data_IF_183157198512
#
_entry.id   IF_183157198512
#
_cell.length_a   1.000
_cell.length_b   1.000
_cell.length_c   1.000
_cell.angle_alpha   90.00
_cell.angle_beta   90.00
_cell.angle_gamma   90.00
#
_symmetry.space_group_name_H-M   'P 1'
#
loop_
_entity.id
_entity.type
_entity.pdbx_description
1 polymer ?
#
# COMPACT_ATOMS: atom_id res chain seq x y z
N UNK A 1 11.79 -70.67 -37.29
CA UNK A 1 11.42 -70.81 -36.18
C UNK A 1 12.29 -70.89 -35.10
N UNK A 2 11.74 -70.59 -34.17
CA UNK A 2 12.54 -70.81 -32.47
C UNK A 2 13.51 -69.91 -31.56
N UNK A 3 13.56 -69.45 -31.03
CA UNK A 3 13.94 -68.82 -29.63
C UNK A 3 15.48 -69.10 -29.47
N UNK A 4 15.43 -68.19 -28.27
CA UNK A 4 16.52 -68.16 -27.56
C UNK A 4 17.74 -66.61 -27.69
N UNK A 5 17.90 -66.19 -26.72
CA UNK A 5 19.13 -65.49 -25.99
C UNK A 5 18.58 -64.82 -24.57
N UNK A 6 19.40 -65.07 -23.36
CA UNK A 6 19.01 -64.74 -22.26
C UNK A 6 20.37 -64.15 -21.65
N UNK A 7 19.70 -62.80 -20.61
CA UNK A 7 20.23 -62.25 -19.61
C UNK A 7 21.76 -62.00 -19.95
N UNK A 8 22.01 -60.56 -19.34
CA UNK A 8 22.83 -60.36 -18.31
C UNK A 8 22.65 -59.15 -17.72
N UNK A 9 22.13 -58.17 -16.20
CA UNK A 9 21.65 -57.40 -15.59
C UNK A 9 22.43 -56.87 -15.16
N UNK A 10 21.59 -55.26 -15.13
CA UNK A 10 22.11 -54.17 -14.70
C UNK A 10 22.61 -53.89 -13.11
N UNK A 11 23.87 -52.50 -13.00
CA UNK A 11 24.80 -52.41 -12.16
C UNK A 11 23.41 -50.90 -11.96
N UNK A 12 22.88 -51.16 -11.22
CA UNK A 12 22.48 -49.71 -10.50
C UNK A 12 22.87 -49.60 -9.04
N UNK A 13 23.52 -48.36 -9.00
CA UNK A 13 24.18 -48.12 -8.13
C UNK A 13 23.38 -46.85 -7.23
N UNK A 14 22.91 -47.73 -5.73
CA UNK A 14 22.58 -47.12 -4.90
C UNK A 14 23.35 -46.18 -4.07
N UNK A 15 23.43 -44.82 -4.42
CA UNK A 15 23.26 -44.03 -3.31
C UNK A 15 22.36 -44.24 -2.79
N UNK A 16 22.27 -44.07 -1.12
CA UNK A 16 21.21 -43.94 -0.45
C UNK A 16 19.91 -42.70 -0.31
N UNK A 17 19.03 -42.96 -0.11
CA UNK A 17 17.80 -41.62 -0.63
C UNK A 17 18.34 -41.05 0.76
N UNK A 18 18.48 -41.12 1.80
CA UNK A 18 19.27 -40.81 2.50
C UNK A 18 20.30 -39.72 2.59
N UNK A 19 21.56 -40.12 1.95
CA UNK A 19 22.28 -39.25 1.52
C UNK A 19 22.18 -37.73 0.10
N UNK A 20 20.63 -38.51 -0.19
CA UNK A 20 20.54 -37.20 -1.00
C UNK A 20 19.73 -36.62 -0.13
N UNK A 21 18.96 -36.79 0.73
CA UNK A 21 17.85 -36.09 1.84
C UNK A 21 18.69 -35.00 2.29
N UNK A 22 19.57 -35.96 3.35
CA UNK A 22 20.32 -34.92 4.42
C UNK A 22 21.43 -33.94 3.07
N UNK A 23 21.84 -34.17 1.57
CA UNK A 23 22.37 -32.74 1.09
C UNK A 23 21.34 -31.84 0.94
N UNK A 24 20.09 -32.30 0.45
CA UNK A 24 19.09 -31.44 0.07
C UNK A 24 18.84 -30.46 1.57
N UNK A 25 18.40 -31.06 2.41
CA UNK A 25 18.35 -30.22 3.89
C UNK A 25 19.27 -29.41 4.13
N UNK A 26 20.81 -29.51 3.73
CA UNK A 26 21.93 -28.85 4.12
C UNK A 26 21.99 -27.89 3.28
N UNK A 27 21.65 -27.67 1.77
CA UNK A 27 21.51 -27.18 0.95
C UNK A 27 20.17 -26.28 1.11
N UNK A 28 18.81 -26.63 1.78
CA UNK A 28 17.91 -25.60 2.30
C UNK A 28 18.23 -24.52 3.27
N UNK A 29 18.82 -25.45 4.24
CA UNK A 29 18.95 -24.82 5.89
C UNK A 29 19.74 -23.93 5.27
N UNK A 30 21.35 -24.46 4.70
CA UNK A 30 22.46 -22.99 3.99
C UNK A 30 21.60 -21.75 3.37
N UNK A 31 20.52 -22.21 2.34
CA UNK A 31 19.90 -21.04 1.61
C UNK A 31 18.40 -20.56 2.22
N UNK A 32 18.11 -20.98 3.37
CA UNK A 32 17.40 -20.59 4.28
C UNK A 32 18.43 -19.56 5.34
N UNK A 33 19.20 -20.04 5.97
CA UNK A 33 20.05 -18.91 6.73
C UNK A 33 20.51 -17.92 6.34
N UNK A 34 21.43 -18.19 5.23
CA UNK A 34 21.93 -17.09 4.39
C UNK A 34 21.06 -16.25 3.76
N UNK A 35 19.69 -16.57 3.02
CA UNK A 35 18.48 -15.50 2.60
C UNK A 35 18.20 -15.28 4.40
N UNK A 36 17.49 -15.73 5.28
CA UNK A 36 17.36 -14.43 6.46
C UNK A 36 18.32 -13.88 6.72
N UNK A 37 19.80 -13.96 7.04
CA UNK A 37 20.16 -13.50 7.03
C UNK A 37 20.90 -11.90 6.38
N UNK A 38 20.72 -12.30 4.94
CA UNK A 38 21.20 -11.52 3.85
C UNK A 38 19.20 -10.10 4.08
N UNK A 39 18.53 -10.50 3.86
CA UNK A 39 17.37 -9.99 4.33
C UNK A 39 17.19 -8.98 5.32
N UNK A 40 17.42 -9.99 6.51
CA UNK A 40 17.70 -8.68 8.00
C UNK A 40 18.71 -7.57 7.94
N UNK A 41 20.10 -7.67 7.50
CA UNK A 41 20.60 -6.67 7.37
C UNK A 41 20.55 -6.00 6.64
N UNK A 42 20.03 -6.45 5.24
CA UNK A 42 19.16 -5.59 4.26
C UNK A 42 18.47 -4.29 4.70
N UNK A 43 17.55 -5.09 5.57
CA UNK A 43 16.15 -4.63 6.64
C UNK A 43 16.96 -3.33 7.66
N UNK A 44 17.94 -3.40 8.15
CA UNK A 44 18.56 -3.10 9.29
C UNK A 44 19.33 -1.75 8.84
N UNK A 45 20.31 -2.01 7.33
CA UNK A 45 20.88 -0.71 6.63
C UNK A 45 19.32 0.14 5.95
N UNK A 46 18.42 -0.33 5.89
CA UNK A 46 17.43 0.36 5.33
C UNK A 46 16.92 1.55 6.30
N UNK A 47 16.63 0.66 7.50
CA UNK A 47 16.41 1.81 8.96
C UNK A 47 17.38 2.50 9.21
N UNK A 48 18.67 2.12 9.02
CA UNK A 48 19.71 3.38 9.44
C UNK A 48 19.59 4.63 8.93
N UNK A 49 19.76 4.34 7.38
CA UNK A 49 19.40 5.07 6.20
C UNK A 49 18.45 6.10 6.25
N UNK A 50 17.11 6.06 7.32
CA UNK A 50 15.99 6.26 6.70
C UNK A 50 15.98 7.08 7.75
N UNK A 51 16.59 6.92 8.83
CA UNK A 51 17.24 7.65 10.12
C UNK A 51 18.51 8.72 9.95
N UNK A 52 19.33 8.80 9.47
CA UNK A 52 20.22 9.21 8.71
C UNK A 52 19.87 10.27 8.11
N UNK A 53 18.76 9.88 7.07
CA UNK A 53 17.76 11.33 5.97
C UNK A 53 16.80 11.45 6.48
N UNK A 54 16.06 11.49 7.97
CA UNK A 54 15.04 11.99 8.41
C UNK A 54 15.92 13.14 9.38
N UNK A 55 17.56 12.90 9.43
CA UNK A 55 18.45 14.00 10.06
C UNK A 55 18.97 14.89 9.39
N UNK A 56 19.29 14.54 8.29
CA UNK A 56 19.84 15.45 7.26
C UNK A 56 18.67 16.54 6.60
N UNK A 57 17.02 15.78 6.55
CA UNK A 57 15.91 16.77 6.26
C UNK A 57 15.70 17.63 7.90
N UNK A 58 16.25 17.49 8.94
CA UNK A 58 15.58 17.96 9.82
C UNK A 58 16.47 19.31 10.33
N UNK A 59 17.08 18.86 9.70
CA UNK A 59 18.66 20.09 10.78
C UNK A 59 18.73 21.25 9.19
N UNK A 60 17.92 21.31 8.43
CA UNK A 60 17.84 22.19 7.15
C UNK A 60 16.60 22.69 6.79
N UNK A 61 16.33 23.53 6.35
CA UNK A 61 14.57 24.11 6.29
C UNK A 61 14.67 24.17 5.05
N UNK A 62 13.28 23.19 4.32
CA UNK A 62 13.20 22.54 2.99
C UNK A 62 12.80 23.50 2.25
N UNK A 63 12.79 24.76 2.08
CA UNK A 63 12.81 25.94 1.46
C UNK A 63 14.58 26.20 1.04
N UNK A 64 15.52 25.91 1.48
CA UNK A 64 16.64 25.67 1.12
C UNK A 64 17.57 24.48 0.79
N UNK A 65 16.20 23.64 0.33
CA UNK A 65 17.09 22.42 -0.25
C UNK A 65 17.49 23.26 -2.32
N UNK A 66 18.70 22.72 -2.76
CA UNK A 66 19.26 23.50 -3.56
C UNK A 66 19.78 21.62 -3.93
N UNK A 67 19.75 21.25 -5.51
CA UNK A 67 20.65 20.45 -6.14
C UNK A 67 21.84 19.73 -5.69
N UNK A 68 22.41 20.45 -5.09
CA UNK A 68 23.97 20.39 -3.99
C UNK A 68 23.92 19.40 -3.13
N UNK A 69 22.69 19.57 -2.28
CA UNK A 69 22.06 18.91 -1.05
C UNK A 69 21.72 17.20 -1.41
N UNK A 70 20.67 17.55 -2.45
CA UNK A 70 20.72 16.29 -3.17
C UNK A 70 22.02 15.47 -4.20
N UNK A 71 23.13 15.77 -4.73
CA UNK A 71 24.47 14.96 -5.28
C UNK A 71 24.98 14.85 -3.81
N UNK A 72 24.92 15.43 -2.41
CA UNK A 72 25.47 15.01 -1.51
C UNK A 72 24.48 13.98 -0.92
N UNK A 73 23.51 13.75 -0.71
CA UNK A 73 22.57 12.63 -0.31
C UNK A 73 23.04 11.47 -1.86
N UNK A 74 23.24 11.99 -2.40
CA UNK A 74 23.42 10.72 -3.89
C UNK A 74 24.22 9.85 -3.21
N UNK A 75 25.44 10.84 -3.02
CA UNK A 75 27.23 10.03 -2.26
C UNK A 75 26.64 9.58 -1.76
N UNK A 76 26.39 10.20 -0.71
CA UNK A 76 26.60 9.41 0.96
C UNK A 76 25.27 7.90 0.47
N UNK A 77 24.55 8.10 -0.19
CA UNK A 77 23.60 6.61 0.72
C UNK A 77 24.44 5.83 -0.82
N UNK A 78 24.08 6.35 -1.94
CA UNK A 78 25.10 5.06 -2.90
C UNK A 78 26.52 4.58 -2.70
N UNK A 79 27.15 5.06 -1.61
CA UNK A 79 28.46 4.05 -1.08
C UNK A 79 27.64 3.12 -0.29
N UNK A 80 27.09 3.05 0.05
CA UNK A 80 26.54 1.44 1.06
C UNK A 80 25.99 0.59 0.41
N UNK A 81 25.76 0.23 -0.76
CA UNK A 81 25.49 -0.52 -1.25
C UNK A 81 23.67 -1.09 -1.38
N UNK A 82 22.84 -0.01 -0.89
CA UNK A 82 21.48 0.09 -0.78
C UNK A 82 20.91 -0.26 -2.28
N UNK A 83 19.35 -0.30 -1.54
CA UNK A 83 18.28 -0.09 -2.69
C UNK A 83 18.52 1.14 -3.43
N UNK A 84 18.14 2.01 -4.65
CA UNK A 84 18.32 3.21 -5.11
C UNK A 84 17.57 4.36 -4.56
N UNK A 85 18.90 5.02 -4.16
CA UNK A 85 18.62 6.30 -2.85
C UNK A 85 16.99 7.23 -3.81
N UNK A 86 17.15 7.09 -4.51
CA UNK A 86 16.00 8.02 -5.01
C UNK A 86 14.35 7.64 -4.81
N UNK A 87 14.53 5.81 -4.69
CA UNK A 87 13.33 5.20 -4.17
C UNK A 87 13.44 5.32 -2.12
N UNK A 88 14.12 5.53 -1.67
CA UNK A 88 14.48 5.42 -0.26
C UNK A 88 14.61 6.38 0.08
N UNK A 89 14.72 7.92 -0.20
CA UNK A 89 14.65 9.06 -0.32
C UNK A 89 12.81 9.70 -0.34
N UNK A 90 12.09 9.00 -1.69
CA UNK A 90 10.85 9.44 -1.98
C UNK A 90 9.98 8.93 -1.24
N UNK A 91 10.55 7.34 -0.94
CA UNK A 91 9.64 6.49 -0.09
C UNK A 91 9.28 7.33 1.65
N UNK A 92 10.53 7.90 2.25
CA UNK A 92 10.71 8.61 3.10
C UNK A 92 9.61 9.77 3.59
N UNK A 93 9.97 10.72 2.42
CA UNK A 93 9.44 11.82 2.16
C UNK A 93 7.48 11.73 2.19
N UNK A 94 7.33 10.16 1.52
CA UNK A 94 6.14 9.65 0.98
C UNK A 94 5.46 9.59 2.63
N UNK A 95 6.11 8.50 3.94
CA UNK A 95 5.64 8.43 4.93
C UNK A 95 5.70 9.68 5.67
N UNK A 96 6.32 10.58 5.91
CA UNK A 96 6.39 12.10 6.36
C UNK A 96 5.93 12.88 5.94
N UNK A 97 5.02 12.58 4.72
CA UNK A 97 3.77 13.62 4.23
C UNK A 97 4.81 15.01 3.93
N UNK A 98 5.95 15.09 3.00
CA UNK A 98 6.83 15.89 2.92
C UNK A 98 6.79 16.35 1.25
N UNK A 99 5.96 16.97 1.39
CA UNK A 99 5.40 17.34 -0.33
C UNK A 99 6.58 18.12 -0.67
N UNK A 100 6.98 19.22 -0.39
CA UNK A 100 8.02 20.47 -0.91
C UNK A 100 9.26 19.37 -1.11
N UNK A 101 10.09 18.53 -0.20
CA UNK A 101 11.19 17.69 -0.49
C UNK A 101 10.78 16.88 -1.44
N UNK A 102 9.39 16.31 -1.30
CA UNK A 102 9.40 15.32 -2.28
C UNK A 102 9.51 16.12 -4.09
N UNK A 103 8.20 17.51 -4.51
CA UNK A 103 9.23 18.21 -5.18
C UNK A 103 10.39 18.64 -6.11
N UNK A 104 11.16 18.62 -4.76
CA UNK A 104 12.45 19.48 -4.91
C UNK A 104 13.01 18.05 -5.40
N UNK A 105 12.83 17.22 -4.93
CA UNK A 105 13.98 15.61 -5.33
C UNK A 105 13.05 15.26 -6.80
N UNK A 106 11.81 15.18 -6.98
CA UNK A 106 11.48 15.07 -8.41
C UNK A 106 11.90 16.09 -9.36
N UNK A 107 12.06 17.37 -9.08
CA UNK A 107 12.41 18.22 -9.70
C UNK A 107 14.06 18.14 -10.51
N UNK A 108 15.01 17.75 -9.16
CA UNK A 108 16.43 17.38 -9.58
C UNK A 108 16.13 16.10 -10.22
N UNK A 109 15.90 14.96 -10.17
CA UNK A 109 15.52 14.02 -10.96
C UNK A 109 15.24 14.11 -12.36
N UNK A 110 14.28 14.52 -12.88
CA UNK A 110 14.04 15.21 -14.26
C UNK A 110 15.30 15.84 -15.06
N UNK A 111 15.99 16.65 -14.34
CA UNK A 111 17.76 17.69 -14.77
C UNK A 111 18.34 16.45 -14.81
N UNK A 112 18.52 15.81 -14.04
CA UNK A 112 19.95 14.28 -13.66
C UNK A 112 19.80 13.37 -14.39
N UNK A 113 18.64 12.49 -14.29
CA UNK A 113 18.12 11.07 -14.36
C UNK A 113 17.08 10.82 -15.19
N UNK A 114 17.72 10.05 -16.38
CA UNK A 114 17.17 9.93 -17.41
C UNK A 114 17.06 8.23 -17.76
N UNK A 115 16.47 7.21 -17.43
CA UNK A 115 14.93 7.18 -17.34
C UNK A 115 14.68 7.43 -15.75
N UNK A 116 13.71 8.03 -15.32
CA UNK A 116 13.56 8.34 -13.89
C UNK A 116 12.47 6.64 -13.73
N UNK A 117 12.89 6.16 -11.91
CA UNK A 117 12.56 5.42 -11.38
C UNK A 117 10.81 5.37 -11.22
N UNK A 118 10.86 4.33 -12.26
CA UNK A 118 8.57 4.13 -11.86
C UNK A 118 8.27 4.27 -10.45
N UNK A 119 9.19 3.57 -9.60
CA UNK A 119 8.59 3.36 -8.16
C UNK A 119 9.26 4.34 -7.59
N UNK A 120 10.20 5.23 -7.54
CA UNK A 120 10.20 7.03 -7.29
C UNK A 120 8.40 7.66 -7.69
N UNK A 121 8.28 7.58 -8.92
CA UNK A 121 7.45 8.19 -9.19
C UNK A 121 5.96 7.29 -8.84
N UNK A 122 5.51 6.32 -8.75
CA UNK A 122 4.65 6.00 -7.80
C UNK A 122 4.44 6.03 -6.75
N UNK A 123 5.67 6.70 -5.65
CA UNK A 123 5.79 7.41 -4.13
C UNK A 123 5.80 8.74 -4.53
N UNK A 124 5.51 9.34 -5.52
CA UNK A 124 5.29 10.39 -5.41
C UNK A 124 3.89 10.76 -5.67
N UNK A 125 3.43 9.98 -6.85
CA UNK A 125 2.01 10.33 -6.63
C UNK A 125 0.96 10.05 -5.69
N UNK A 126 1.61 9.32 -4.80
CA UNK A 126 1.04 8.64 -3.61
C UNK A 126 1.26 9.95 -2.41
N UNK A 127 2.35 10.37 -2.17
CA UNK A 127 2.74 11.58 -1.55
C UNK A 127 1.75 12.83 -1.96
N UNK A 128 1.66 13.17 -3.25
CA UNK A 128 0.92 14.09 -3.85
C UNK A 128 -0.46 14.11 -3.14
N UNK A 129 -1.42 12.78 -3.55
CA UNK A 129 -2.87 12.44 -3.51
C UNK A 129 -2.93 12.73 -2.29
N UNK A 130 -2.11 11.92 -1.56
CA UNK A 130 -2.47 11.86 0.12
C UNK A 130 -2.43 13.37 0.85
N UNK A 131 -1.27 14.33 0.44
CA UNK A 131 -1.57 15.67 0.70
C UNK A 131 -2.11 16.57 0.42
N UNK A 132 -3.07 15.98 -1.10
CA UNK A 132 -4.33 16.73 -1.55
C UNK A 132 -4.79 18.03 -0.88
N UNK A 133 -4.85 19.22 -1.17
CA UNK A 133 -5.52 20.45 -0.49
C UNK A 133 -5.93 21.49 -1.58
N UNK A 134 -5.59 21.05 -2.96
CA UNK A 134 -5.95 22.38 -3.60
C UNK A 134 -6.08 21.16 -5.49
N UNK A 135 -6.86 21.48 -6.07
CA UNK A 135 -7.23 20.97 -7.58
C UNK A 135 -6.01 21.32 -8.57
N UNK A 136 -5.01 21.93 -8.20
CA UNK A 136 -3.42 22.06 -8.90
C UNK A 136 -3.02 21.15 -8.73
N UNK A 137 -3.18 20.75 -7.27
CA UNK A 137 -1.92 19.51 -6.75
C UNK A 137 -2.55 18.25 -7.31
N UNK A 138 -4.17 17.59 -7.47
CA UNK A 138 -4.79 16.82 -8.11
C UNK A 138 -4.17 16.88 -9.37
N UNK A 139 -3.90 17.95 -10.30
CA UNK A 139 -3.81 17.98 -11.50
C UNK A 139 -2.50 17.66 -11.96
N UNK A 140 -1.03 17.98 -10.77
CA UNK A 140 -0.38 17.61 -10.68
C UNK A 140 0.01 15.85 -10.83
N UNK A 141 -0.53 15.24 -9.78
CA UNK A 141 -0.60 13.77 -9.38
C UNK A 141 -1.44 13.50 -10.49
N UNK A 142 -2.71 13.63 -11.84
CA UNK A 142 -3.07 12.69 -12.54
C UNK A 142 -2.14 13.03 -13.78
N UNK A 143 -1.37 14.11 -13.96
CA UNK A 143 -0.04 14.43 -15.07
C UNK A 143 0.85 13.39 -15.08
N UNK A 144 1.46 13.23 -13.45
CA UNK A 144 2.76 12.31 -13.75
C UNK A 144 1.86 10.78 -13.53
N UNK A 145 0.85 10.73 -12.93
CA UNK A 145 0.20 9.22 -12.99
C UNK A 145 -0.27 8.48 -14.58
N UNK A 146 -0.84 9.72 -15.56
CA UNK A 146 -1.05 9.65 -16.83
C UNK A 146 0.32 9.04 -17.84
N UNK A 147 1.84 10.12 -17.27
CA UNK A 147 3.02 9.55 -17.98
C UNK A 147 3.00 8.37 -17.31
N UNK A 148 3.06 7.83 -16.16
CA UNK A 148 3.99 6.64 -16.16
C UNK A 148 2.86 5.09 -16.44
N UNK A 149 1.77 5.31 -16.65
CA UNK A 149 0.70 4.63 -17.23
C UNK A 149 0.94 4.07 -18.93
N UNK A 150 1.23 5.69 -19.47
CA UNK A 150 2.15 5.82 -20.83
C UNK A 150 2.95 4.81 -21.15
N UNK A 151 4.01 4.64 -19.87
CA UNK A 151 5.82 3.96 -20.01
C UNK A 151 5.71 3.02 -18.94
N UNK A 152 4.88 2.82 -18.96
CA UNK A 152 4.59 0.85 -18.22
C UNK A 152 3.76 -0.08 -18.78
N UNK A 153 4.70 -1.49 -19.12
CA UNK A 153 3.63 -2.39 -19.58
C UNK A 153 2.80 -3.16 -18.40
N UNK A 154 3.33 -3.13 -17.25
CA UNK A 154 3.18 -3.91 -15.85
C UNK A 154 3.00 -3.30 -14.81
N UNK A 155 1.91 -3.02 -13.73
CA UNK A 155 2.29 -2.53 -12.54
C UNK A 155 2.21 -4.31 -11.49
N UNK A 156 2.87 -3.85 -10.42
CA UNK A 156 3.23 -4.72 -9.11
C UNK A 156 1.92 -4.51 -8.16
N UNK A 157 1.40 -5.39 -7.64
CA UNK A 157 0.26 -5.29 -6.83
C UNK A 157 1.27 -3.93 -5.67
N UNK A 158 2.13 -4.53 -4.83
CA UNK A 158 2.52 -2.92 -4.24
C UNK A 158 2.27 -1.64 -4.84
N UNK A 159 3.04 -1.59 -5.93
CA UNK A 159 2.57 -0.16 -6.86
C UNK A 159 1.08 0.26 -6.70
N UNK A 160 0.39 -0.85 -7.14
CA UNK A 160 -1.06 -0.49 -7.49
C UNK A 160 -1.75 0.41 -6.30
N UNK A 161 -1.09 -0.28 -5.07
CA UNK A 161 -1.44 0.29 -4.05
C UNK A 161 -0.72 1.00 -3.41
N UNK A 162 -0.19 2.05 -3.69
CA UNK A 162 0.50 3.09 -3.44
C UNK A 162 -0.19 4.21 -4.23
N UNK A 163 -0.72 3.75 -5.33
CA UNK A 163 -1.38 4.39 -6.57
C UNK A 163 -2.73 4.98 -6.20
N UNK A 164 -3.33 3.74 -5.92
CA UNK A 164 -4.97 3.68 -4.80
C UNK A 164 -4.87 4.99 -3.60
N UNK A 165 -3.74 4.57 -3.18
CA UNK A 165 -4.02 5.04 -1.72
C UNK A 165 -3.88 6.99 -2.40
N UNK A 166 -2.96 7.23 -3.09
CA UNK A 166 -2.77 8.73 -3.96
C UNK A 166 -4.17 8.98 -4.38
N UNK A 167 -4.71 8.85 -5.00
CA UNK A 167 -5.60 8.73 -6.11
C UNK A 167 -7.04 9.05 -5.85
N UNK A 168 -7.18 8.42 -4.79
CA UNK A 168 -8.19 8.30 -3.69
C UNK A 168 -8.55 9.41 -2.88
N UNK A 169 -7.28 10.29 -2.99
CA UNK A 169 -7.22 11.64 -2.26
C UNK A 169 -7.47 12.86 -2.93
N UNK A 170 -7.57 12.64 -4.78
CA UNK A 170 -7.50 13.26 -5.74
C UNK A 170 -9.47 13.16 -6.11
N UNK A 171 -9.63 14.54 -6.87
CA UNK A 171 -10.73 14.73 -7.67
C UNK A 171 -10.81 13.50 -9.00
N UNK A 172 -9.57 12.82 -9.12
CA UNK A 172 -9.43 11.32 -10.25
C UNK A 172 -9.49 9.90 -9.74
N UNK A 173 -10.28 10.09 -7.93
CA UNK A 173 -10.51 8.71 -7.24
C UNK A 173 -11.13 8.11 -8.08
N UNK A 174 -11.74 8.16 -9.51
CA UNK A 174 -12.46 6.95 -10.53
C UNK A 174 -11.33 6.55 -11.11
N UNK A 175 -10.18 6.69 -11.53
CA UNK A 175 -8.78 6.14 -11.47
C UNK A 175 -8.22 4.58 -11.12
N UNK A 176 -8.91 4.84 -9.85
CA UNK A 176 -8.27 3.75 -9.02
C UNK A 176 -9.23 2.20 -9.16
N UNK A 177 -10.49 2.18 -10.12
CA UNK A 177 -11.50 1.52 -10.37
C UNK A 177 -10.36 0.95 -11.56
N UNK A 178 -9.57 1.16 -12.50
CA UNK A 178 -8.92 1.18 -13.67
C UNK A 178 -7.74 0.29 -13.27
N UNK A 179 -6.95 0.80 -11.82
CA UNK A 179 -5.99 -0.13 -11.33
C UNK A 179 -6.66 -1.10 -10.39
N UNK A 180 -7.72 -1.18 -10.11
CA UNK A 180 -8.43 -2.28 -9.94
C UNK A 180 -8.22 -3.54 -10.60
N UNK A 181 -8.94 -3.29 -11.79
CA UNK A 181 -8.96 -3.84 -13.16
C UNK A 181 -7.60 -4.27 -13.30
N UNK A 182 -6.88 -3.69 -13.74
CA UNK A 182 -5.31 -4.32 -13.77
C UNK A 182 -4.88 -4.92 -12.76
N UNK A 183 -5.46 -4.39 -11.52
CA UNK A 183 -4.50 -5.57 -9.85
C UNK A 183 -5.53 -7.28 -10.24
N UNK A 184 -6.56 -7.18 -11.09
CA UNK A 184 -7.76 -8.41 -11.16
C UNK A 184 -6.87 -9.78 -12.52
N UNK A 185 -6.69 -8.88 -12.87
CA UNK A 185 -5.89 -9.47 -14.22
C UNK A 185 -4.34 -10.28 -13.81
N UNK A 186 -3.83 -9.56 -12.87
CA UNK A 186 -2.47 -9.94 -12.55
C UNK A 186 -2.31 -10.65 -11.18
N UNK A 187 -3.26 -10.25 -10.14
CA UNK A 187 -3.35 -10.97 -8.87
C UNK A 187 -4.44 -10.50 -7.95
N UNK A 188 -4.25 -11.10 -6.58
CA UNK A 188 -6.09 -11.03 -5.81
C UNK A 188 -5.85 -9.43 -5.52
N UNK A 189 -7.15 -8.55 -5.54
CA UNK A 189 -7.41 -7.78 -5.17
C UNK A 189 -7.25 -7.46 -3.58
N UNK A 190 -5.90 -6.53 -2.89
CA UNK A 190 -5.59 -6.36 -1.79
C UNK A 190 -6.82 -5.93 -0.91
N UNK A 191 -6.92 -5.72 0.51
CA UNK A 191 -7.96 -5.26 0.96
C UNK A 191 -7.62 -3.45 1.38
N UNK A 192 -6.64 -2.75 1.22
CA UNK A 192 -6.04 -1.86 1.59
C UNK A 192 -6.40 -0.96 -0.15
N UNK A 193 -6.24 -1.88 -0.89
CA UNK A 193 -6.97 -1.24 -2.54
C UNK A 193 -8.56 -0.96 -2.39
N UNK A 194 -9.28 -1.48 -1.58
CA UNK A 194 -10.77 -2.12 -1.55
C UNK A 194 -11.29 -0.49 -0.98
N UNK A 195 -10.64 -0.85 0.05
CA UNK A 195 -10.29 0.36 1.76
C UNK A 195 -10.05 1.81 1.01
N UNK A 196 -9.38 1.80 0.04
CA UNK A 196 -8.55 3.32 0.04
C UNK A 196 -10.02 3.73 -1.28
N UNK A 197 -10.37 2.91 -1.90
CA UNK A 197 -11.45 3.42 -3.24
C UNK A 197 -12.57 3.84 -2.38
N UNK A 198 -12.62 2.50 -1.15
CA UNK A 198 -14.10 3.51 -0.78
C UNK A 198 -14.07 4.15 -0.18
N UNK A 199 -13.24 4.65 0.89
CA UNK A 199 -12.72 6.27 0.96
C UNK A 199 -12.94 7.48 0.11
N UNK A 200 -12.54 7.02 -0.86
CA UNK A 200 -12.53 8.07 -2.12
C UNK A 200 -14.16 8.05 -2.47
N UNK A 201 -14.50 6.83 -2.75
CA UNK A 201 -16.30 7.30 -3.41
C UNK A 201 -16.51 7.85 -1.95
N UNK A 202 -16.56 7.86 -0.89
CA UNK A 202 -17.11 8.10 0.30
C UNK A 202 -16.94 10.10 0.27
N UNK A 203 -15.74 10.28 0.28
CA UNK A 203 -14.89 11.39 -0.21
C UNK A 203 -15.79 12.27 -1.30
N UNK A 204 -16.01 11.96 -2.37
CA UNK A 204 -16.89 12.70 -3.58
C UNK A 204 -18.40 12.22 -3.68
N UNK A 205 -18.48 11.83 -2.90
CA UNK A 205 -19.74 11.39 -2.81
C UNK A 205 -20.61 10.41 -3.67
N UNK A 206 -19.99 9.68 -4.11
CA UNK A 206 -19.79 8.62 -5.34
C UNK A 206 -21.17 7.20 -4.92
N UNK A 207 -21.76 7.32 -4.58
CA UNK A 207 -22.67 6.33 -4.15
C UNK A 207 -22.84 4.99 -4.86
N UNK A 208 -22.71 5.27 -6.40
CA UNK A 208 -22.46 4.13 -6.72
C UNK A 208 -20.96 3.58 -7.01
N UNK A 209 -20.09 4.09 -6.68
CA UNK A 209 -18.76 3.53 -6.72
C UNK A 209 -18.56 2.68 -5.59
N UNK A 210 -19.39 3.36 -4.70
CA UNK A 210 -19.23 2.98 -3.35
C UNK A 210 -20.03 1.83 -2.65
N UNK A 211 -21.01 1.32 -3.80
CA UNK A 211 -22.20 -0.10 -3.65
C UNK A 211 -21.25 -0.76 -4.78
N UNK A 212 -20.92 -0.49 -5.62
CA UNK A 212 -19.99 -1.58 -6.10
C UNK A 212 -18.61 -1.92 -5.61
N UNK A 213 -18.29 -0.83 -4.92
CA UNK A 213 -16.76 -1.60 -4.27
C UNK A 213 -17.33 -2.42 -2.50
N UNK A 214 -18.19 -1.51 -2.20
CA UNK A 214 -18.93 -2.75 -0.55
C UNK A 214 -19.05 -4.48 -1.68
N UNK A 215 -19.96 -4.05 -2.45
CA UNK A 215 -20.08 -5.22 -3.00
C UNK A 215 -18.64 -6.42 -3.67
N UNK A 216 -17.97 -5.54 -4.24
CA UNK A 216 -16.74 -6.63 -3.91
C UNK A 216 -15.79 -6.74 -2.73
N UNK A 217 -16.05 -6.01 -1.76
CA UNK A 217 -15.48 -6.57 -0.84
C UNK A 217 -15.94 -7.65 -0.01
N UNK A 218 -17.52 -7.91 -0.26
CA UNK A 218 -18.18 -9.10 -0.23
C UNK A 218 -17.57 -10.29 -0.91
N UNK A 219 -16.95 -10.46 -2.14
CA UNK A 219 -16.79 -11.13 -2.84
C UNK A 219 -15.21 -11.51 -3.18
N UNK A 220 -14.23 -10.87 -1.95
CA UNK A 220 -12.95 -10.59 -2.65
C UNK A 220 -12.03 -10.69 -1.23
N UNK A 221 -12.67 -10.11 -0.37
CA UNK A 221 -12.12 -10.61 1.22
C UNK A 221 -13.49 -10.35 2.33
N UNK A 222 -12.78 -10.60 3.51
CA UNK A 222 -13.97 -11.47 4.67
C UNK A 222 -14.11 -9.34 5.62
N UNK A 223 -15.35 -9.74 4.83
CA UNK A 223 -16.25 -8.13 5.33
C UNK A 223 -15.90 -8.06 6.87
N UNK A 224 -15.29 -8.81 7.80
CA UNK A 224 -14.74 -8.40 9.21
C UNK A 224 -13.74 -7.66 9.05
N UNK A 225 -13.23 -7.33 8.20
CA UNK A 225 -11.69 -6.79 7.79
C UNK A 225 -11.91 -4.84 7.97
N UNK A 226 -13.12 -4.77 7.72
CA UNK A 226 -14.11 -3.14 7.28
C UNK A 226 -13.87 -2.75 9.02
N UNK A 227 -14.28 -3.87 9.94
CA UNK A 227 -14.30 -3.11 11.55
C UNK A 227 -13.24 -2.45 11.80
N UNK A 228 -11.60 -3.25 11.42
CA UNK A 228 -10.79 -2.01 11.93
C UNK A 228 -10.93 -1.12 10.94
N UNK A 229 -11.51 -0.48 10.05
CA UNK A 229 -11.37 0.82 9.71
C UNK A 229 -12.76 1.61 10.52
N UNK A 230 -13.27 0.98 11.31
CA UNK A 230 -15.07 1.58 11.43
C UNK A 230 -14.77 3.04 12.20
N UNK A 231 -13.94 3.57 13.16
CA UNK A 231 -13.95 4.93 13.62
C UNK A 231 -13.74 5.82 11.98
N UNK A 232 -12.51 5.66 11.55
CA UNK A 232 -12.46 6.64 10.08
C UNK A 232 -13.45 6.46 8.87
N UNK A 233 -14.53 5.27 8.88
CA UNK A 233 -15.78 5.13 7.87
C UNK A 233 -16.44 5.91 8.41
N UNK A 234 -16.87 5.67 9.61
CA UNK A 234 -18.33 6.63 10.21
C UNK A 234 -17.43 8.42 9.95
N UNK A 235 -16.55 8.09 10.91
CA UNK A 235 -16.12 10.09 10.38
C UNK A 235 -16.27 10.43 8.80
N UNK A 236 -15.37 9.80 7.99
CA UNK A 236 -15.70 9.78 6.61
C UNK A 236 -17.19 10.51 6.13
N UNK A 237 -17.99 9.04 6.84
CA UNK A 237 -19.37 9.31 5.97
C UNK A 237 -20.28 10.61 6.60
N UNK A 238 -19.74 11.04 7.93
CA UNK A 238 -20.51 11.77 8.68
C UNK A 238 -20.45 13.11 7.65
N UNK A 239 -18.97 13.24 7.16
CA UNK A 239 -18.41 14.93 6.50
C UNK A 239 -19.11 14.31 5.29
N UNK A 240 -19.56 13.48 4.53
CA UNK A 240 -20.16 12.87 3.24
C UNK A 240 -21.60 13.42 3.16
N UNK A 241 -22.52 12.45 3.46
CA UNK A 241 -23.67 12.54 3.06
C UNK A 241 -24.97 11.10 3.88
N UNK A 242 -25.63 11.54 3.61
CA UNK A 242 -26.88 10.55 4.68
C UNK A 242 -26.85 9.39 4.34
N UNK A 243 -27.43 9.44 2.70
CA UNK A 243 -27.28 8.36 1.55
C UNK A 243 -25.95 7.30 1.91
N UNK A 244 -24.46 7.68 2.00
CA UNK A 244 -23.96 6.87 2.00
C UNK A 244 -23.40 6.65 3.36
N UNK A 245 -23.37 7.34 4.16
CA UNK A 245 -23.85 6.86 5.58
C UNK A 245 -24.68 5.54 6.11
N UNK A 246 -26.21 5.72 5.18
CA UNK A 246 -26.97 4.38 5.05
C UNK A 246 -26.77 3.37 4.16
N UNK A 247 -25.95 3.52 3.39
CA UNK A 247 -25.40 2.26 2.61
C UNK A 247 -24.21 1.43 3.63
N UNK A 248 -23.30 2.17 3.89
CA UNK A 248 -22.00 1.76 5.37
C UNK A 248 -23.01 1.21 5.98
N UNK A 249 -23.45 1.56 6.81
CA UNK A 249 -24.55 1.52 8.00
C UNK A 249 -25.43 -0.41 7.40
N UNK A 250 -26.48 -0.16 6.23
CA UNK A 250 -26.70 -0.98 6.06
C UNK A 250 -25.56 -2.42 5.78
N UNK A 251 -24.25 -1.97 5.15
CA UNK A 251 -23.57 -3.16 4.98
C UNK A 251 -23.32 -4.05 6.39
N UNK A 252 -22.97 -3.12 6.91
CA UNK A 252 -22.55 -3.32 8.81
C UNK A 252 -23.63 -3.87 9.14
N UNK A 253 -24.72 -3.89 9.20
CA UNK A 253 -25.48 -4.74 9.66
C UNK A 253 -26.22 -6.22 8.99
N UNK A 254 -25.91 -6.08 7.31
CA UNK A 254 -25.90 -7.20 6.76
C UNK A 254 -25.00 -8.58 7.27
N UNK A 255 -24.22 -7.85 7.42
CA UNK A 255 -22.90 -9.11 7.65
C UNK A 255 -22.44 -8.78 9.05
N UNK A 256 -23.60 -8.62 10.02
CA UNK A 256 -23.42 -8.64 11.84
C UNK A 256 -22.29 -8.12 12.20
N UNK A 257 -21.28 -7.16 11.21
CA UNK A 257 -20.07 -6.67 12.10
C UNK A 257 -20.27 -5.46 13.14
N UNK A 258 -19.68 -6.19 14.30
CA UNK A 258 -19.94 -5.73 15.47
C UNK A 258 -18.54 -4.29 15.23
N UNK A 259 -19.27 -3.00 15.93
CA UNK A 259 -17.89 -1.92 16.28
C UNK A 259 -16.94 -2.61 17.06
N UNK A 260 -16.03 -2.48 16.96
CA UNK A 260 -15.04 -2.55 18.01
C UNK A 260 -14.89 -2.07 19.40
N UNK A 261 -15.29 -2.72 20.63
CA UNK A 261 -15.42 -1.66 21.71
C UNK A 261 -14.14 -0.80 22.18
N UNK A 262 -12.85 -0.70 21.45
CA UNK A 262 -11.77 -0.10 21.60
C UNK A 262 -11.90 1.56 20.91
N UNK A 263 -12.62 1.38 19.85
CA UNK A 263 -13.37 2.16 18.91
C UNK A 263 -14.36 3.37 19.46
N UNK A 264 -15.42 2.55 19.77
CA UNK A 264 -16.97 2.85 20.31
C UNK A 264 -16.73 4.49 21.19
N UNK A 265 -15.91 4.67 21.73
CA UNK A 265 -15.77 5.91 21.91
C UNK A 265 -15.33 7.39 21.01
N UNK A 266 -14.28 6.58 20.07
CA UNK A 266 -13.77 7.70 19.50
C UNK A 266 -15.11 8.07 18.17
N UNK A 267 -16.01 6.85 18.24
CA UNK A 267 -16.50 7.10 17.00
C UNK A 267 -17.98 7.79 17.47
N UNK A 268 -18.19 7.69 19.09
CA UNK A 268 -18.87 8.97 20.16
C UNK A 268 -18.53 9.89 19.70
N UNK A 269 -17.06 10.05 19.83
CA UNK A 269 -16.65 11.56 19.95
C UNK A 269 -16.42 12.32 18.73
N UNK A 270 -17.19 11.38 17.84
CA UNK A 270 -17.37 12.03 15.87
C UNK A 270 -18.31 12.20 16.24
N UNK A 271 -19.09 11.22 16.59
CA UNK A 271 -20.53 11.85 16.44
C UNK A 271 -20.81 13.35 16.96
N UNK A 272 -20.58 13.54 18.10
CA UNK A 272 -20.58 14.67 18.90
C UNK A 272 -19.68 16.04 18.45
N UNK A 273 -18.46 15.42 18.03
CA UNK A 273 -17.84 16.87 16.90
C UNK A 273 -18.24 17.34 15.59
N UNK A 274 -18.88 16.59 14.90
CA UNK A 274 -19.49 16.67 13.15
C UNK A 274 -20.61 16.79 13.69
N UNK A 275 -21.84 16.38 14.65
CA UNK A 275 -23.17 16.47 14.36
C UNK A 275 -23.37 16.79 15.83
N UNK A 276 -23.18 18.20 16.72
CA UNK A 276 -23.26 18.01 17.90
C UNK A 276 -24.53 17.90 18.41
N UNK A 277 -25.54 18.43 17.59
CA UNK A 277 -27.08 18.61 18.68
C UNK A 277 -28.16 17.72 17.59
N UNK A 278 -27.37 16.79 16.66
CA UNK A 278 -28.20 15.33 16.38
C UNK A 278 -28.48 13.94 16.86
N UNK A 279 -27.36 14.00 17.87
CA UNK A 279 -27.21 12.89 17.99
C UNK A 279 -27.46 12.55 19.72
N UNK A 280 -28.07 12.25 20.52
CA UNK A 280 -28.14 11.54 21.86
C UNK A 280 -27.66 10.15 21.98
N UNK A 281 -26.55 10.21 23.16
CA UNK A 281 -25.94 9.03 23.18
C UNK A 281 -26.49 8.13 24.90
N UNK A 282 -27.22 6.91 24.26
CA UNK A 282 -27.69 6.19 24.80
C UNK A 282 -26.87 4.77 24.91
N UNK A 283 -26.12 4.26 26.36
CA UNK A 283 -24.96 3.14 26.40
C UNK A 283 -26.57 1.89 26.97
N UNK A 284 -27.08 1.31 27.01
CA UNK A 284 -27.67 0.03 27.39
C UNK A 284 -26.90 -1.24 27.26
N UNK A 285 -27.14 -2.34 27.92
CA UNK A 285 -27.10 -3.56 28.19
C UNK A 285 -28.33 -4.43 28.09
N UNK A 286 -28.27 -4.89 26.95
CA UNK A 286 -29.57 -5.83 26.71
C UNK A 286 -29.21 -7.32 26.97
N UNK A 287 -29.48 -7.72 28.21
CA UNK A 287 -29.49 -9.50 28.78
C UNK A 287 -30.86 -10.15 27.56
N UNK A 288 -29.72 -10.99 27.12
CA UNK A 288 -30.47 -11.82 26.11
C UNK A 288 -30.69 -12.92 27.34
N UNK A 289 -32.21 -12.84 27.87
CA UNK A 289 -32.76 -13.91 28.38
C UNK A 289 -32.83 -14.96 27.70
N UNK A 290 -31.77 -16.33 27.58
CA UNK A 290 -31.56 -17.67 27.20
C UNK A 290 -32.82 -18.41 27.31
#
# INVERSE_FOLDING_TARGET
MTQHNQFQSPLRFYGSLQDQQDNANLVEEKTQYQGAVNVATISKKRQEWQVRFRDFIANKDHSEWKSTDWDFVAEEITLSGGPRWEVLCMHTLYQDKNIALGRSLMKYLEEKAKPLSHITSTFYIGLLGETSTSSEQDDETKAVFDHLLETLDFLDPASIEVLVSGLSHTKYYRECVKLIEICRETSTVGSSVLVSTLFGSIRFKDLDLLRSILSMIEETIEPTQLANFSTKLIEACLLSSEEIFRAVMEFYKKHSLLLPLNQAKDIIETFHRIQPNKWRIQTSYIHHRT
#
